data_IF_199315582814
#
_entry.id   IF_199315582814
#
_cell.length_a   1.000
_cell.length_b   1.000
_cell.length_c   1.000
_cell.angle_alpha   90.00
_cell.angle_beta   90.00
_cell.angle_gamma   90.00
#
_symmetry.space_group_name_H-M   'P 1'
#
loop_
_entity.id
_entity.type
_entity.pdbx_description
1 polymer ?
#
# COMPACT_ATOMS: atom_id res chain seq x y z
N UNK A 1 5.69 -1.70 -7.79
CA UNK A 1 4.58 -2.43 -6.90
C UNK A 1 5.82 -3.54 -6.27
N UNK A 2 6.60 -4.34 -6.93
CA UNK A 2 6.77 -5.85 -6.51
C UNK A 2 8.30 -5.52 -5.42
N UNK A 3 9.01 -4.45 -5.62
CA UNK A 3 10.04 -4.10 -4.85
C UNK A 3 9.41 -3.74 -3.38
N UNK A 4 8.15 -3.12 -3.45
CA UNK A 4 8.20 -3.00 -2.12
C UNK A 4 7.04 -4.01 -1.17
N UNK A 5 6.48 -4.92 -2.42
CA UNK A 5 6.00 -6.16 -1.68
C UNK A 5 6.68 -7.13 -1.10
N UNK A 6 8.25 -6.99 -1.44
CA UNK A 6 9.29 -7.99 -0.89
C UNK A 6 9.86 -7.31 0.14
N UNK A 7 9.88 -5.85 0.09
CA UNK A 7 10.47 -5.22 1.30
C UNK A 7 9.61 -5.23 2.72
N UNK A 8 8.50 -5.30 2.61
CA UNK A 8 7.12 -5.75 3.31
C UNK A 8 6.99 -7.41 3.95
N UNK A 9 7.64 -8.01 2.80
CA UNK A 9 7.26 -9.68 3.59
C UNK A 9 8.54 -9.76 4.37
N UNK A 10 9.61 -9.20 4.50
CA UNK A 10 10.57 -9.15 5.73
C UNK A 10 9.91 -9.26 7.24
N UNK A 11 8.72 -8.36 7.10
CA UNK A 11 8.12 -8.04 8.56
C UNK A 11 6.83 -8.66 8.56
N UNK A 12 5.88 -8.36 7.25
CA UNK A 12 4.21 -8.26 7.29
C UNK A 12 4.20 -9.87 6.77
N UNK A 13 2.53 -10.58 6.60
CA UNK A 13 1.84 -11.26 5.64
C UNK A 13 2.04 -10.66 4.01
N UNK A 14 2.36 -10.87 3.31
CA UNK A 14 2.83 -9.95 1.97
C UNK A 14 2.53 -10.87 1.37
N UNK A 15 1.13 -11.08 0.20
CA UNK A 15 0.72 -11.83 -0.95
C UNK A 15 0.63 -10.94 -2.19
N UNK A 16 2.07 -11.39 -3.35
CA UNK A 16 2.35 -10.40 -4.32
C UNK A 16 2.23 -11.27 -5.96
N UNK A 17 1.84 -10.43 -6.96
CA UNK A 17 2.47 -11.02 -8.13
C UNK A 17 2.53 -10.02 -9.04
N UNK A 18 3.14 -9.88 -10.42
CA UNK A 18 3.53 -8.79 -11.44
C UNK A 18 2.47 -7.96 -11.09
N UNK A 19 1.25 -7.81 -10.81
CA UNK A 19 -0.31 -7.30 -11.19
C UNK A 19 -0.65 -6.53 -9.64
N UNK A 20 -1.17 -7.38 -8.57
CA UNK A 20 -1.53 -7.66 -7.29
C UNK A 20 -0.77 -7.49 -5.81
N UNK A 21 -0.99 -6.86 -5.61
CA UNK A 21 -0.22 -6.63 -3.94
C UNK A 21 -1.21 -6.56 -2.77
N UNK A 22 -1.10 -7.63 -2.06
CA UNK A 22 -2.13 -7.59 -0.62
C UNK A 22 -0.94 -7.85 1.17
N UNK A 23 -1.06 -6.89 1.40
CA UNK A 23 -0.62 -6.55 2.70
C UNK A 23 -1.09 -6.57 3.65
N UNK A 24 -1.40 -7.70 4.89
CA UNK A 24 -1.86 -7.43 5.99
C UNK A 24 -0.96 -7.29 7.24
N UNK A 25 -1.56 -6.31 8.22
CA UNK A 25 -0.72 -5.63 9.39
C UNK A 25 -0.95 -6.32 10.55
N UNK A 26 -0.67 -6.59 11.69
CA UNK A 26 -0.72 -6.99 12.70
C UNK A 26 -2.09 -6.35 13.74
N UNK A 27 -2.05 -5.11 13.51
CA UNK A 27 -3.16 -4.63 14.18
C UNK A 27 -4.68 -4.77 12.85
N UNK A 28 -5.10 -6.09 12.21
CA UNK A 28 -5.82 -5.95 11.54
C UNK A 28 -6.10 -5.31 10.12
N UNK A 29 -5.19 -3.61 9.93
CA UNK A 29 -5.36 -3.22 8.67
C UNK A 29 -4.89 -4.07 7.36
N UNK A 30 -5.54 -3.57 6.59
CA UNK A 30 -5.20 -4.33 5.32
C UNK A 30 -5.20 -3.51 4.12
N UNK A 31 -3.55 -3.56 3.12
CA UNK A 31 -3.58 -2.65 2.21
C UNK A 31 -3.95 -3.69 0.75
N UNK A 32 -4.56 -3.35 -0.39
CA UNK A 32 -4.44 -3.98 -1.51
C UNK A 32 -4.19 -3.02 -2.53
N UNK A 33 -3.39 -3.70 -3.15
CA UNK A 33 -2.85 -2.75 -4.33
C UNK A 33 -2.99 -3.32 -5.49
N UNK A 34 -3.09 -3.04 -6.43
CA UNK A 34 -3.20 -3.21 -7.75
C UNK A 34 -2.44 -2.37 -9.43
N UNK A 35 -1.73 -2.85 -9.39
CA UNK A 35 -1.10 -1.99 -10.96
C UNK A 35 -1.85 -2.19 -12.39
N UNK A 36 -1.93 -1.04 -12.84
CA UNK A 36 -2.07 -1.06 -13.75
C UNK A 36 -0.90 -0.19 -14.76
N UNK A 37 -1.61 -0.23 -16.10
CA UNK A 37 -0.53 0.34 -17.20
C UNK A 37 0.14 1.46 -16.51
N UNK A 38 -0.65 2.56 -16.34
CA UNK A 38 -0.27 3.94 -15.93
C UNK A 38 -0.56 4.59 -14.25
N UNK A 39 -1.12 3.63 -13.55
CA UNK A 39 -1.69 4.17 -12.23
C UNK A 39 -1.16 2.47 -11.10
N UNK A 40 -1.28 3.37 -10.10
CA UNK A 40 -1.52 1.85 -8.84
C UNK A 40 -2.66 2.35 -8.35
N UNK A 41 -4.03 1.28 -7.96
CA UNK A 41 -5.09 1.62 -7.40
C UNK A 41 -4.49 1.10 -5.72
N UNK A 42 -4.92 2.01 -4.76
CA UNK A 42 -4.72 1.50 -3.20
C UNK A 42 -5.98 1.25 -2.63
N UNK A 43 -6.40 0.05 -2.31
CA UNK A 43 -7.48 0.07 -0.81
C UNK A 43 -7.01 -0.25 0.36
N UNK A 44 -7.08 0.51 1.01
CA UNK A 44 -6.90 0.42 2.50
C UNK A 44 -7.96 -0.02 3.30
N UNK A 45 -8.33 -1.25 4.22
CA UNK A 45 -8.95 -1.28 4.91
C UNK A 45 -8.76 -1.51 6.52
N UNK A 46 -9.08 -0.52 7.49
CA UNK A 46 -8.30 -0.44 8.71
C UNK A 46 -9.63 -0.54 9.85
N UNK A 47 -9.51 -1.43 10.61
CA UNK A 47 -10.75 -1.94 11.74
C UNK A 47 -10.96 -0.67 13.15
N UNK A 48 -12.15 -0.61 12.79
CA UNK A 48 -12.88 0.37 13.93
C UNK A 48 -11.93 0.38 14.93
N UNK A 49 -11.39 1.35 15.54
CA UNK A 49 -10.76 1.92 16.70
C UNK A 49 -9.19 1.87 16.22
N UNK A 50 -8.72 1.56 14.62
CA UNK A 50 -7.53 1.89 14.24
C UNK A 50 -7.28 3.44 13.28
N UNK A 51 -6.69 3.68 13.35
CA UNK A 51 -6.26 5.16 13.20
C UNK A 51 -5.84 5.51 11.37
N UNK A 52 -6.91 5.36 10.50
CA UNK A 52 -7.21 5.30 9.47
C UNK A 52 -5.99 6.64 8.65
N UNK A 53 -6.19 7.53 8.94
CA UNK A 53 -5.09 8.86 8.44
C UNK A 53 -3.59 7.94 8.38
N UNK A 54 -3.74 7.84 9.73
CA UNK A 54 -2.26 7.44 9.89
C UNK A 54 -1.75 6.29 9.24
N UNK A 55 -2.67 5.48 9.01
CA UNK A 55 -2.66 4.20 8.19
C UNK A 55 -2.23 4.46 6.90
N UNK A 56 -3.05 5.87 6.06
CA UNK A 56 -2.78 6.45 4.89
C UNK A 56 -1.85 6.94 4.67
N UNK A 57 -1.05 7.79 5.84
CA UNK A 57 0.62 8.35 5.77
C UNK A 57 1.36 7.01 5.56
N UNK A 58 1.41 6.23 6.36
CA UNK A 58 2.61 5.18 5.69
C UNK A 58 2.19 4.40 5.00
N UNK A 59 0.88 4.29 3.94
CA UNK A 59 1.04 3.51 2.96
C UNK A 59 1.95 4.88 1.87
N UNK A 60 1.42 5.94 1.74
CA UNK A 60 1.99 6.92 0.98
C UNK A 60 3.45 7.28 1.17
N UNK A 61 3.95 7.12 2.53
CA UNK A 61 5.63 7.43 2.60
C UNK A 61 6.49 6.29 2.15
N UNK A 62 5.56 5.00 1.98
CA UNK A 62 6.29 3.65 1.27
C UNK A 62 6.17 3.74 -0.04
N UNK A 63 4.82 3.91 -0.27
CA UNK A 63 5.34 4.73 -1.91
C UNK A 63 5.87 5.18 -2.55
N UNK A 64 5.91 6.37 -1.99
CA UNK A 64 7.15 7.82 -2.64
C UNK A 64 8.03 7.42 -2.15
N UNK A 65 8.82 6.32 -1.53
CA UNK A 65 10.24 5.69 -1.40
C UNK A 65 10.33 5.24 -2.73
N UNK A 66 9.49 4.15 -2.66
CA UNK A 66 9.67 3.50 -3.69
C UNK A 66 9.49 3.79 -5.00
N UNK A 67 8.43 4.90 -5.32
CA UNK A 67 8.30 5.63 -6.57
C UNK A 67 9.11 6.78 -7.07
N UNK A 68 9.72 7.38 -6.15
CA UNK A 68 10.78 7.85 -5.91
C UNK A 68 12.03 7.80 -7.68
N UNK A 69 11.81 6.05 -7.58
CA UNK A 69 12.65 5.71 -8.44
C UNK A 69 12.32 6.32 -10.03
N UNK A 70 11.04 6.25 -10.45
CA UNK A 70 10.06 6.58 -11.44
C UNK A 70 9.38 7.93 -11.74
N UNK A 71 8.73 8.73 -10.63
CA UNK A 71 8.18 10.18 -10.33
C UNK A 71 7.68 10.49 -8.92
N UNK A 72 7.23 11.64 -9.20
CA UNK A 72 6.59 11.85 -7.57
C UNK A 72 4.97 11.00 -7.84
N UNK A 73 4.29 10.44 -7.15
CA UNK A 73 2.92 10.44 -6.55
C UNK A 73 2.28 10.97 -6.48
N UNK A 74 0.74 11.13 -6.99
CA UNK A 74 -0.31 11.70 -6.52
C UNK A 74 -1.36 11.24 -5.82
N UNK A 75 -1.76 11.41 -4.79
CA UNK A 75 -2.99 10.69 -4.05
C UNK A 75 -4.11 11.03 -3.68
N UNK A 76 -4.97 10.43 -4.59
CA UNK A 76 -6.16 10.86 -4.31
C UNK A 76 -7.11 9.54 -3.12
N UNK A 77 -6.83 9.75 -1.80
CA UNK A 77 -8.07 9.12 -1.41
C UNK A 77 -9.05 9.62 -1.20
N UNK A 78 -10.20 8.17 -1.33
CA UNK A 78 -11.70 8.62 -0.84
C UNK A 78 -12.27 7.73 -0.22
N UNK A 79 -12.45 8.07 0.59
CA UNK A 79 -13.66 7.59 1.70
C UNK A 79 -14.89 6.57 1.34
N UNK A 80 -15.01 5.15 0.97
CA UNK A 80 -16.12 4.69 0.71
C UNK A 80 -16.69 4.03 1.34
#
# INVERSE_FOLDING_TARGET
MQQLAKHWSHKLEVRFDAEEATVAFPNGTRVEMRADSETLDCALTVPDGEDAERMRGVVEEHLDRFAFREGPLTFDWRDS
#
